data_IF_370711550894
#
_entry.id   IF_370711550894
#
_cell.length_a   1.000
_cell.length_b   1.000
_cell.length_c   1.000
_cell.angle_alpha   90.00
_cell.angle_beta   90.00
_cell.angle_gamma   90.00
#
_symmetry.space_group_name_H-M   'P 1'
#
loop_
_entity.id
_entity.type
_entity.pdbx_description
1 polymer ?
#
# COMPACT_ATOMS: atom_id res chain seq x y z
N UNK A 1 5.79 -11.46 0.99
CA UNK A 1 5.86 -10.67 2.24
C UNK A 1 6.46 -10.78 3.77
N UNK A 2 8.21 -10.80 3.19
CA UNK A 2 9.24 -11.28 3.97
C UNK A 2 9.97 -9.56 4.28
N UNK A 3 9.93 -8.60 3.52
CA UNK A 3 10.30 -7.26 3.80
C UNK A 3 10.36 -6.64 4.64
N UNK A 4 8.96 -6.51 5.59
CA UNK A 4 8.58 -5.94 6.57
C UNK A 4 9.39 -6.39 8.00
N UNK A 5 9.54 -7.55 8.34
CA UNK A 5 9.98 -8.03 9.46
C UNK A 5 11.85 -7.47 9.42
N UNK A 6 12.24 -7.31 8.07
CA UNK A 6 13.68 -7.20 8.14
C UNK A 6 13.78 -5.78 8.15
N UNK A 7 12.96 -5.07 8.06
CA UNK A 7 13.10 -3.72 8.33
C UNK A 7 13.01 -3.54 9.11
N UNK A 8 11.99 -3.84 10.12
CA UNK A 8 11.72 -3.58 11.80
C UNK A 8 13.03 -3.96 12.56
N UNK A 9 13.51 -5.27 12.44
CA UNK A 9 14.39 -5.47 12.94
C UNK A 9 16.10 -4.67 13.03
N UNK A 10 16.19 -3.96 11.81
CA UNK A 10 17.17 -3.57 11.33
C UNK A 10 16.80 -1.71 12.01
N UNK A 11 16.08 -1.45 12.44
CA UNK A 11 15.47 -0.03 13.19
C UNK A 11 15.76 -0.44 14.88
N UNK A 12 15.28 -1.68 14.98
CA UNK A 12 15.18 -1.75 16.56
C UNK A 12 17.02 -1.94 16.90
N UNK A 13 17.80 -2.67 15.96
CA UNK A 13 19.34 -2.39 16.09
C UNK A 13 19.82 -1.12 15.72
N UNK A 14 19.12 -0.38 15.02
CA UNK A 14 19.82 0.79 14.84
C UNK A 14 19.54 1.94 16.59
N UNK A 15 18.45 1.64 16.95
CA UNK A 15 17.78 2.16 17.89
C UNK A 15 19.01 1.90 18.98
N UNK A 16 18.87 0.15 19.61
CA UNK A 16 19.91 -0.35 20.53
C UNK A 16 21.39 0.34 20.23
N UNK A 17 21.77 0.54 18.95
CA UNK A 17 23.48 1.15 18.67
C UNK A 17 23.62 2.19 19.31
N UNK A 18 22.28 3.01 18.69
CA UNK A 18 22.34 4.76 18.81
C UNK A 18 21.96 4.63 20.51
N UNK A 19 21.72 3.83 21.42
CA UNK A 19 21.67 4.07 22.43
C UNK A 19 23.15 3.64 23.34
N UNK A 20 23.93 2.58 22.68
CA UNK A 20 24.41 1.69 23.24
C UNK A 20 25.83 3.29 22.99
N UNK A 21 25.59 3.74 21.98
CA UNK A 21 27.27 4.79 21.41
C UNK A 21 27.09 5.99 22.29
N UNK A 22 25.44 6.42 22.81
CA UNK A 22 25.47 7.61 23.43
C UNK A 22 25.64 7.63 24.79
N UNK A 23 25.05 6.19 25.11
CA UNK A 23 25.30 6.05 26.77
C UNK A 23 26.53 5.41 27.57
N UNK A 24 27.28 4.58 26.52
CA UNK A 24 28.50 4.13 27.28
C UNK A 24 29.19 5.52 27.08
N UNK A 25 29.68 5.38 28.48
CA UNK A 25 30.80 6.53 28.72
C UNK A 25 31.87 6.29 27.79
N UNK A 26 32.31 7.41 27.10
CA UNK A 26 33.81 7.32 26.43
C UNK A 26 34.93 7.60 26.85
N UNK A 27 35.27 6.80 28.00
CA UNK A 27 36.47 6.32 28.52
C UNK A 27 37.45 6.72 27.88
N UNK A 28 37.86 8.26 27.82
CA UNK A 28 39.04 8.70 26.93
C UNK A 28 40.10 8.31 27.34
N UNK A 29 40.24 7.18 26.35
CA UNK A 29 41.99 6.49 26.72
C UNK A 29 43.14 7.68 26.58
N UNK A 30 42.93 8.63 27.14
CA UNK A 30 44.60 8.82 27.15
C UNK A 30 45.57 8.48 28.87
N UNK A 31 46.05 7.47 27.44
CA UNK A 31 47.91 7.40 28.26
C UNK A 31 47.77 7.54 29.43
N UNK A 32 48.67 6.72 30.36
CA UNK A 32 49.82 6.40 30.78
C UNK A 32 49.82 4.97 31.79
N UNK A 33 50.30 3.66 31.10
CA UNK A 33 51.56 3.56 31.12
C UNK A 33 52.27 4.31 32.54
N UNK A 34 51.92 4.21 33.77
CA UNK A 34 52.41 4.29 35.26
C UNK A 34 51.76 3.14 36.37
N UNK A 35 52.57 2.82 36.84
CA UNK A 35 52.29 1.75 38.13
C UNK A 35 51.02 0.52 38.37
N UNK A 36 51.74 -0.40 37.11
CA UNK A 36 52.07 -1.87 38.18
C UNK A 36 52.25 -1.58 39.31
N UNK A 37 51.87 -1.99 40.25
CA UNK A 37 52.49 -2.55 41.90
C UNK A 37 52.16 -1.91 43.26
N UNK A 38 50.75 -2.06 43.00
CA UNK A 38 50.32 -2.21 45.20
C UNK A 38 48.62 -3.03 44.70
N UNK A 39 48.42 -4.06 45.52
CA UNK A 39 47.56 -4.74 45.55
C UNK A 39 47.18 -3.90 46.37
N UNK A 40 45.49 -3.17 45.75
CA UNK A 40 44.44 -2.56 46.55
C UNK A 40 43.25 -3.63 47.14
N UNK A 41 43.04 -3.82 48.48
CA UNK A 41 42.53 -4.59 48.86
C UNK A 41 40.65 -4.07 49.06
N UNK A 42 39.71 -5.08 48.43
CA UNK A 42 38.31 -4.97 47.57
C UNK A 42 37.71 -4.99 49.18
N UNK A 43 37.70 -3.99 50.00
CA UNK A 43 36.71 -3.41 51.29
C UNK A 43 36.49 -2.30 51.30
N UNK A 44 36.09 -1.61 50.26
CA UNK A 44 35.34 -0.45 50.74
C UNK A 44 34.27 0.00 49.32
N UNK A 45 33.64 -0.72 48.83
CA UNK A 45 32.87 -0.64 47.48
C UNK A 45 31.19 0.28 48.26
N UNK A 46 31.50 1.53 49.16
CA UNK A 46 30.82 2.50 49.49
C UNK A 46 30.07 2.94 48.22
N UNK A 47 28.83 2.37 48.65
CA UNK A 47 27.65 3.20 47.52
C UNK A 47 27.62 4.65 47.18
N UNK A 48 28.55 5.09 45.69
CA UNK A 48 28.58 5.92 45.13
C UNK A 48 26.95 5.98 44.25
N UNK A 49 26.18 7.11 44.79
CA UNK A 49 24.64 7.41 44.91
C UNK A 49 25.14 7.68 42.93
N UNK A 50 24.44 7.38 41.91
CA UNK A 50 24.44 8.10 40.63
C UNK A 50 24.15 9.63 40.65
N UNK A 51 24.91 10.47 40.78
CA UNK A 51 24.97 11.89 40.95
C UNK A 51 24.57 12.48 39.37
N UNK A 52 23.43 13.07 38.94
CA UNK A 52 22.82 13.55 38.27
C UNK A 52 23.33 12.83 36.66
N UNK A 53 22.31 12.15 35.93
CA UNK A 53 22.14 11.79 34.56
C UNK A 53 21.28 13.15 35.03
N UNK A 54 22.21 13.57 33.44
CA UNK A 54 21.88 15.30 33.70
C UNK A 54 20.71 15.22 32.55
N UNK A 55 19.20 15.64 33.07
CA UNK A 55 18.05 16.19 32.14
C UNK A 55 18.27 16.23 31.14
N UNK A 56 18.34 15.89 29.74
CA UNK A 56 18.58 15.94 28.86
C UNK A 56 16.84 16.66 28.72
N UNK A 57 16.97 17.74 28.21
CA UNK A 57 15.83 18.64 28.11
C UNK A 57 14.87 18.01 27.16
N UNK A 58 13.76 17.86 27.24
CA UNK A 58 12.49 17.13 26.71
C UNK A 58 12.33 17.57 25.40
N UNK A 59 12.57 19.15 25.20
CA UNK A 59 12.29 19.31 23.84
C UNK A 59 13.67 18.88 22.60
N UNK A 60 14.65 18.61 22.97
CA UNK A 60 15.21 17.99 21.82
C UNK A 60 15.01 16.91 21.95
N UNK A 61 13.98 15.87 22.58
CA UNK A 61 13.87 14.73 22.29
C UNK A 61 12.43 14.46 21.76
N UNK A 62 11.46 15.36 21.83
CA UNK A 62 10.88 15.86 20.80
C UNK A 62 11.25 15.95 19.28
N UNK A 63 12.04 17.07 19.04
CA UNK A 63 12.74 17.09 18.17
C UNK A 63 12.92 16.02 17.23
N UNK A 64 14.07 15.68 17.55
CA UNK A 64 14.54 14.05 17.13
C UNK A 64 13.24 13.22 16.83
N UNK A 65 12.26 13.00 17.68
CA UNK A 65 11.23 11.96 17.44
C UNK A 65 10.04 12.71 16.04
N UNK A 66 10.20 14.19 15.89
CA UNK A 66 9.61 14.22 14.85
C UNK A 66 10.32 14.24 13.53
N UNK A 67 11.60 14.49 13.51
CA UNK A 67 12.50 14.57 12.48
C UNK A 67 12.78 13.01 11.84
N UNK A 68 12.97 12.08 13.21
CA UNK A 68 12.29 10.66 12.62
C UNK A 68 11.01 10.02 12.09
N UNK A 69 10.52 10.24 12.78
CA UNK A 69 8.91 10.27 12.17
C UNK A 69 8.94 10.62 10.11
N UNK A 70 9.31 12.19 10.10
CA UNK A 70 9.27 12.78 8.85
C UNK A 70 10.45 11.47 8.31
N UNK A 71 11.45 11.42 8.21
CA UNK A 71 12.50 10.11 7.88
C UNK A 71 11.41 8.99 7.56
N UNK A 72 10.68 8.42 8.13
CA UNK A 72 10.10 7.44 7.78
C UNK A 72 9.06 7.45 6.80
N UNK A 73 8.11 8.99 6.82
CA UNK A 73 7.10 8.88 6.13
C UNK A 73 7.97 9.05 4.62
N UNK A 74 9.18 9.75 4.51
CA UNK A 74 10.22 9.93 3.42
C UNK A 74 10.65 8.94 3.03
N UNK A 75 10.84 7.71 3.51
CA UNK A 75 11.74 6.49 3.16
C UNK A 75 10.84 5.31 2.82
N UNK A 76 9.45 6.00 2.97
CA UNK A 76 8.54 4.69 3.22
C UNK A 76 7.07 4.91 2.49
N UNK A 77 7.39 4.54 0.78
CA UNK A 77 6.16 4.90 -0.03
C UNK A 77 4.72 4.29 0.51
N UNK A 78 4.94 2.88 0.75
CA UNK A 78 3.89 1.69 1.18
C UNK A 78 2.95 2.58 2.40
N UNK A 79 3.89 3.25 3.39
CA UNK A 79 3.21 3.91 4.75
C UNK A 79 2.31 5.24 3.56
N UNK A 80 2.96 5.77 3.07
CA UNK A 80 2.03 6.99 2.24
C UNK A 80 0.49 6.52 2.16
N UNK A 81 0.45 5.11 1.09
CA UNK A 81 -0.31 4.81 0.39
C UNK A 81 -1.13 4.44 1.04
N UNK A 82 -1.21 3.53 2.79
CA UNK A 82 -1.70 3.14 3.48
C UNK A 82 -3.05 4.18 4.40
N UNK A 83 -1.79 4.86 4.67
CA UNK A 83 -2.45 6.64 5.48
C UNK A 83 -3.15 7.30 4.83
N UNK A 84 -3.20 7.41 3.52
CA UNK A 84 -4.06 8.25 2.66
C UNK A 84 -6.19 7.36 2.29
N UNK A 85 -5.46 5.75 2.13
CA UNK A 85 -6.29 5.03 2.04
C UNK A 85 -7.04 4.99 3.83
N UNK A 86 -6.26 4.52 4.90
CA UNK A 86 -7.05 4.72 6.04
C UNK A 86 -8.01 6.28 6.45
N UNK A 87 -7.53 7.24 5.72
CA UNK A 87 -7.42 8.79 6.01
C UNK A 87 -9.04 9.16 4.90
N UNK A 88 -9.20 8.05 4.38
CA UNK A 88 -10.21 8.53 3.11
C UNK A 88 -9.23 9.85 2.17
N UNK A 89 -8.33 10.32 2.54
CA UNK A 89 -8.00 11.66 1.67
C UNK A 89 -7.40 10.71 0.30
N UNK A 90 -7.89 9.65 -0.04
CA UNK A 90 -7.97 9.20 -1.84
C UNK A 90 -9.38 9.45 -2.34
N UNK A 91 -9.06 10.75 -3.57
CA UNK A 91 -9.72 10.94 -4.17
C UNK A 91 -10.69 10.00 -4.84
N UNK A 92 -12.00 9.76 -4.26
CA UNK A 92 -12.86 8.64 -4.76
C UNK A 92 -13.20 9.87 -6.15
N UNK A 93 -13.14 8.85 -7.10
CA UNK A 93 -13.73 9.87 -8.56
C UNK A 93 -15.37 10.52 -8.42
N UNK A 94 -15.44 11.77 -7.87
CA UNK A 94 -17.14 12.12 -8.04
C UNK A 94 -17.37 11.64 -9.06
N UNK A 95 -18.66 10.86 -8.84
CA UNK A 95 -19.21 9.91 -9.85
C UNK A 95 -19.88 11.18 -10.49
N UNK A 96 -20.03 11.05 -12.35
CA UNK A 96 -20.38 11.75 -13.05
C UNK A 96 -21.31 12.60 -12.52
N UNK A 97 -22.11 13.55 -12.92
CA UNK A 97 -23.49 14.23 -12.34
C UNK A 97 -24.30 14.58 -13.47
N UNK A 98 -24.16 13.90 -14.80
CA UNK A 98 -25.09 13.38 -15.55
C UNK A 98 -26.13 12.39 -15.30
N UNK A 99 -27.23 12.95 -15.20
CA UNK A 99 -28.17 11.65 -14.63
C UNK A 99 -28.16 10.82 -15.80
N UNK A 100 -27.22 9.91 -16.00
CA UNK A 100 -27.62 8.70 -16.38
C UNK A 100 -28.73 7.90 -15.87
N UNK A 101 -29.40 7.13 -16.76
CA UNK A 101 -30.78 6.18 -16.92
C UNK A 101 -29.28 4.86 -17.15
N UNK A 102 -28.60 5.11 -15.35
CA UNK A 102 -27.61 3.79 -15.94
C UNK A 102 -28.54 2.92 -15.04
N UNK A 103 -28.39 1.62 -15.65
CA UNK A 103 -29.58 0.69 -15.58
C UNK A 103 -29.41 0.04 -14.29
N UNK A 104 -28.15 0.18 -13.68
CA UNK A 104 -28.09 -0.26 -12.01
C UNK A 104 -28.43 0.79 -11.12
N UNK A 105 -29.35 0.41 -10.68
CA UNK A 105 -30.15 1.95 -9.48
C UNK A 105 -29.22 2.18 -8.37
N UNK A 106 -28.22 1.20 -8.22
CA UNK A 106 -27.85 0.80 -6.60
C UNK A 106 -25.99 1.17 -7.36
N UNK A 107 -25.43 2.03 -7.85
CA UNK A 107 -24.55 2.42 -8.52
C UNK A 107 -23.25 2.61 -7.80
N UNK A 108 -23.60 2.77 -6.56
CA UNK A 108 -22.83 3.68 -5.60
C UNK A 108 -21.91 2.38 -4.81
N UNK A 109 -22.71 1.30 -4.87
CA UNK A 109 -22.63 -0.30 -4.01
C UNK A 109 -21.62 -1.45 -4.82
N UNK A 110 -21.12 -1.75 -4.30
CA UNK A 110 -20.59 -3.39 -4.78
C UNK A 110 -21.64 -4.37 -4.80
N UNK A 111 -21.55 -5.38 -5.94
CA UNK A 111 -22.86 -6.60 -5.86
C UNK A 111 -22.46 -7.44 -4.67
N UNK A 112 -23.06 -7.67 -3.98
CA UNK A 112 -23.30 -8.37 -2.61
C UNK A 112 -22.49 -9.66 -2.60
N UNK A 113 -22.01 -10.32 -3.74
CA UNK A 113 -21.44 -11.55 -4.16
C UNK A 113 -19.78 -10.90 -4.10
N UNK A 114 -19.58 -9.93 -4.34
CA UNK A 114 -18.42 -9.26 -4.59
C UNK A 114 -17.73 -9.16 -3.49
N UNK A 115 -18.49 -7.92 -2.35
CA UNK A 115 -18.35 -7.43 -1.59
C UNK A 115 -18.15 -8.67 -0.46
N UNK A 116 -18.79 -9.62 -0.31
CA UNK A 116 -18.42 -11.04 0.90
C UNK A 116 -17.64 -11.83 0.32
N UNK A 117 -17.29 -11.86 -0.83
CA UNK A 117 -16.39 -12.76 -1.89
C UNK A 117 -15.27 -13.08 -0.98
N UNK A 118 -15.01 -14.50 -0.68
CA UNK A 118 -13.99 -15.48 0.18
C UNK A 118 -12.39 -15.28 -0.65
N UNK A 119 -11.50 -15.05 -0.08
CA UNK A 119 -10.06 -14.89 -0.63
C UNK A 119 -9.82 -16.67 -1.36
N UNK A 120 -10.57 -17.30 -1.08
CA UNK A 120 -9.93 -18.79 -1.49
C UNK A 120 -11.03 -18.74 -2.89
N UNK A 121 -12.14 -18.02 -3.12
CA UNK A 121 -12.64 -18.05 -4.48
C UNK A 121 -11.64 -16.91 -5.83
N UNK A 122 -10.87 -16.30 -5.42
CA UNK A 122 -10.13 -15.22 -5.84
C UNK A 122 -8.66 -16.04 -6.69
N UNK A 123 -8.70 -17.25 -6.44
CA UNK A 123 -7.42 -18.07 -6.86
C UNK A 123 -7.49 -17.84 -8.58
N UNK A 124 -8.05 -17.81 -9.35
CA UNK A 124 -7.69 -17.76 -10.40
C UNK A 124 -8.82 -17.39 -11.34
N UNK A 125 -9.08 -16.49 -12.41
CA UNK A 125 -9.93 -15.85 -13.56
C UNK A 125 -12.03 -16.68 -13.17
N UNK A 126 -11.12 -18.21 -13.36
CA UNK A 126 -12.11 -19.42 -13.76
C UNK A 126 -12.79 -19.37 -12.24
N UNK A 127 -12.04 -19.54 -11.28
CA UNK A 127 -12.59 -19.75 -10.01
C UNK A 127 -13.54 -18.65 -9.28
N UNK A 128 -12.96 -17.14 -9.50
CA UNK A 128 -13.86 -16.10 -9.81
C UNK A 128 -15.12 -16.03 -10.11
N UNK A 129 -15.26 -16.57 -11.82
CA UNK A 129 -16.20 -16.71 -12.36
C UNK A 129 -17.29 -17.97 -11.57
N UNK A 130 -16.55 -18.92 -11.92
CA UNK A 130 -17.07 -19.91 -10.79
C UNK A 130 -17.72 -20.01 -9.97
N UNK A 131 -17.26 -18.84 -8.93
CA UNK A 131 -17.74 -18.13 -7.71
C UNK A 131 -19.21 -17.66 -8.16
N UNK A 132 -19.23 -16.53 -9.20
CA UNK A 132 -20.21 -15.54 -9.20
C UNK A 132 -21.33 -16.82 -9.32
N UNK A 133 -20.81 -17.57 -11.16
CA UNK A 133 -22.21 -18.19 -11.44
C UNK A 133 -23.13 -18.95 -10.57
N UNK A 134 -22.42 -19.14 -9.79
CA UNK A 134 -23.07 -20.78 -8.21
C UNK A 134 -23.97 -19.61 -7.77
N UNK A 135 -23.41 -18.26 -7.59
CA UNK A 135 -24.52 -17.27 -6.51
C UNK A 135 -24.79 -16.55 -6.66
N UNK A 136 -24.83 -16.22 -8.31
CA UNK A 136 -25.73 -15.44 -9.03
C UNK A 136 -26.48 -16.16 -10.27
N UNK A 137 -27.42 -16.16 -10.90
CA UNK A 137 -28.13 -16.78 -11.69
C UNK A 137 -28.97 -15.76 -12.74
N UNK A 138 -29.40 -14.58 -12.18
CA UNK A 138 -29.16 -13.41 -13.44
C UNK A 138 -28.24 -13.27 -14.26
N UNK A 139 -28.06 -13.19 -15.76
CA UNK A 139 -26.66 -12.87 -16.38
C UNK A 139 -26.54 -11.59 -16.41
N UNK A 140 -27.86 -10.37 -16.12
CA UNK A 140 -27.80 -8.82 -15.85
C UNK A 140 -26.93 -8.61 -14.26
N UNK A 141 -27.68 -9.44 -13.39
CA UNK A 141 -26.76 -9.29 -11.77
C UNK A 141 -25.41 -9.96 -12.15
N UNK A 142 -24.89 -10.56 -13.23
CA UNK A 142 -23.69 -11.81 -13.43
C UNK A 142 -22.98 -10.95 -13.64
N UNK A 143 -23.16 -9.89 -14.82
CA UNK A 143 -22.50 -8.91 -15.56
C UNK A 143 -22.51 -7.94 -14.83
N UNK A 144 -23.00 -7.37 -13.96
CA UNK A 144 -22.68 -6.21 -13.02
C UNK A 144 -21.37 -6.59 -11.68
N UNK A 145 -21.65 -7.97 -10.84
CA UNK A 145 -20.72 -8.71 -10.36
C UNK A 145 -19.29 -8.73 -10.94
N UNK A 146 -19.42 -9.15 -12.43
CA UNK A 146 -17.90 -9.49 -13.06
C UNK A 146 -17.57 -7.46 -12.93
N UNK A 147 -18.31 -6.63 -13.66
CA UNK A 147 -17.91 -5.44 -13.42
C UNK A 147 -17.55 -5.21 -11.89
N UNK A 148 -17.74 -5.50 -11.31
CA UNK A 148 -17.86 -4.65 -9.81
C UNK A 148 -16.75 -5.29 -9.30
N UNK A 149 -16.21 -6.75 -9.67
CA UNK A 149 -14.88 -7.14 -9.25
C UNK A 149 -13.86 -6.56 -9.62
N UNK A 150 -13.89 -6.54 -11.22
CA UNK A 150 -12.62 -5.25 -12.00
C UNK A 150 -12.20 -4.20 -11.24
N UNK A 151 -13.65 -3.64 -11.10
CA UNK A 151 -13.24 -2.16 -10.82
C UNK A 151 -13.28 -1.92 -9.15
N UNK A 152 -13.25 -2.74 -8.28
CA UNK A 152 -12.85 -2.98 -7.02
C UNK A 152 -11.49 -3.40 -6.54
N UNK A 153 -10.86 -4.48 -7.54
CA UNK A 153 -9.81 -5.11 -7.52
C UNK A 153 -8.74 -4.93 -8.21
N UNK A 154 -9.10 -4.02 -9.00
CA UNK A 154 -7.80 -3.80 -10.23
C UNK A 154 -7.88 -2.45 -10.02
N UNK A 155 -6.26 -1.50 -9.62
CA UNK A 155 -5.72 -0.33 -9.58
C UNK A 155 -5.42 0.21 -10.86
N UNK A 156 -6.13 1.56 -11.26
CA UNK A 156 -5.62 2.14 -12.47
C UNK A 156 -4.20 2.51 -12.38
N UNK A 157 -3.20 2.09 -13.27
CA UNK A 157 -1.86 2.42 -13.23
C UNK A 157 -1.80 4.01 -14.31
N UNK A 158 -2.11 4.83 -13.97
CA UNK A 158 -2.20 6.08 -14.17
C UNK A 158 -0.81 6.56 -14.98
N UNK A 159 0.41 6.49 -13.84
CA UNK A 159 1.91 6.82 -14.27
C UNK A 159 2.02 6.27 -15.61
N UNK A 160 1.95 4.86 -15.77
CA UNK A 160 2.51 4.27 -16.93
C UNK A 160 1.49 4.35 -17.89
N UNK A 161 0.50 5.03 -18.45
CA UNK A 161 -0.42 5.74 -19.01
C UNK A 161 0.29 6.48 -19.87
N UNK A 162 -0.12 7.74 -18.72
CA UNK A 162 0.94 9.07 -19.25
C UNK A 162 2.37 8.93 -19.27
N UNK A 163 3.19 7.94 -19.03
CA UNK A 163 4.61 8.14 -19.61
C UNK A 163 4.45 6.95 -20.72
N UNK A 164 3.63 6.66 -21.21
CA UNK A 164 3.47 5.95 -21.95
C UNK A 164 4.35 4.32 -22.61
N UNK A 165 4.15 4.16 -21.33
CA UNK A 165 5.06 2.67 -21.05
C UNK A 165 4.69 1.52 -20.19
N UNK A 166 3.19 0.66 -20.48
CA UNK A 166 2.22 0.23 -19.99
C UNK A 166 3.04 -1.17 -19.81
N UNK A 167 3.27 -1.64 -19.38
CA UNK A 167 3.76 -3.17 -18.54
C UNK A 167 2.21 -4.02 -19.20
N UNK A 168 2.99 -5.61 -19.35
CA UNK A 168 1.38 -6.69 -19.91
C UNK A 168 0.88 -5.90 -19.48
N UNK A 169 -0.97 -5.88 -20.06
CA UNK A 169 -2.29 -6.06 -20.11
C UNK A 169 -3.22 -7.46 -20.43
N UNK A 170 -2.44 -8.51 -20.64
CA UNK A 170 -3.08 -9.53 -20.69
C UNK A 170 -3.99 -9.80 -19.09
N UNK A 171 -4.77 -10.56 -19.53
CA UNK A 171 -5.92 -11.11 -18.55
C UNK A 171 -5.02 -11.56 -17.09
N UNK A 172 -4.19 -12.77 -17.24
CA UNK A 172 -3.30 -13.51 -16.08
C UNK A 172 -2.38 -12.68 -15.68
N UNK A 173 -1.75 -11.65 -16.22
CA UNK A 173 -0.93 -10.47 -15.68
C UNK A 173 -1.70 -9.61 -14.62
N UNK A 174 -3.10 -9.11 -15.44
CA UNK A 174 -3.44 -8.11 -14.42
C UNK A 174 -4.30 -8.79 -13.44
N UNK A 175 -4.89 -9.81 -13.64
CA UNK A 175 -5.61 -10.98 -12.50
C UNK A 175 -4.18 -10.22 -10.91
N UNK A 176 -3.04 -11.26 -11.57
CA UNK A 176 -2.19 -11.48 -10.84
C UNK A 176 -1.68 -10.21 -9.82
N UNK A 177 -1.40 -8.95 -11.04
CA UNK A 177 -0.67 -7.46 -10.61
C UNK A 177 -2.08 -6.63 -10.01
N UNK A 178 -3.41 -7.11 -9.91
CA UNK A 178 -3.94 -5.98 -9.59
C UNK A 178 -3.54 -4.81 -10.01
N UNK A 179 -3.42 -4.23 -10.98
CA UNK A 179 -3.23 -2.97 -11.68
C UNK A 179 -2.96 -3.07 -13.40
N UNK A 180 -3.79 -2.17 -13.81
CA UNK A 180 -3.78 -2.30 -15.22
C UNK A 180 -4.20 -0.63 -15.63
N UNK A 181 -4.40 -0.49 -16.88
CA UNK A 181 -5.06 0.61 -17.72
C UNK A 181 -6.50 0.37 -18.36
N UNK A 182 -6.73 0.97 -19.11
CA UNK A 182 -8.06 0.76 -19.74
C UNK A 182 -8.16 -0.64 -20.55
N UNK A 183 -6.94 -1.22 -21.61
CA UNK A 183 -6.88 -2.50 -22.02
C UNK A 183 -6.81 -3.47 -21.28
N UNK A 184 -6.43 -3.13 -19.82
CA UNK A 184 -6.12 -4.63 -18.87
C UNK A 184 -7.31 -4.70 -18.18
N UNK A 185 -8.31 -3.33 -18.18
CA UNK A 185 -8.68 -3.97 -17.18
C UNK A 185 -10.70 -4.81 -17.99
N UNK A 186 -10.44 -4.14 -19.43
CA UNK A 186 -11.63 -4.65 -20.52
C UNK A 186 -10.97 -5.68 -20.41
N UNK A 187 -9.54 -6.60 -20.75
CA UNK A 187 -9.10 -7.80 -20.97
C UNK A 187 -9.74 -8.64 -19.95
N UNK A 188 -9.04 -8.22 -18.67
CA UNK A 188 -9.46 -9.12 -17.36
C UNK A 188 -11.15 -9.39 -17.52
N UNK A 189 -12.40 -8.34 -17.58
CA UNK A 189 -13.33 -8.09 -17.81
C UNK A 189 -14.21 -9.75 -19.24
N UNK A 190 -13.21 -9.48 -19.87
CA UNK A 190 -13.97 -10.54 -21.12
C UNK A 190 -13.27 -11.85 -20.60
N UNK A 191 -12.23 -11.59 -19.98
CA UNK A 191 -11.92 -13.49 -19.54
C UNK A 191 -12.87 -14.26 -18.32
N UNK A 192 -13.19 -12.93 -17.41
CA UNK A 192 -13.72 -13.63 -16.72
C UNK A 192 -15.27 -13.65 -17.46
N UNK A 193 -15.80 -13.03 -18.08
CA UNK A 193 -17.39 -13.14 -19.45
C UNK A 193 -16.81 -14.75 -19.78
N UNK A 194 -15.70 -14.70 -20.39
CA UNK A 194 -16.30 -16.15 -21.03
C UNK A 194 -15.74 -17.42 -20.62
N UNK A 195 -16.20 -17.39 -19.13
CA UNK A 195 -15.77 -18.59 -18.16
C UNK A 195 -17.56 -18.87 -17.84
N UNK A 196 -18.35 -17.71 -18.05
CA UNK A 196 -19.89 -17.69 -17.77
C UNK A 196 -20.50 -17.84 -19.33
N UNK A 197 -21.39 -19.19 -19.47
CA UNK A 197 -21.96 -19.69 -20.52
C UNK A 197 -23.24 -18.63 -20.81
N UNK A 198 -23.75 -18.07 -20.19
CA UNK A 198 -24.70 -16.81 -20.29
C UNK A 198 -24.88 -15.58 -20.57
N UNK A 199 -23.23 -15.39 -20.70
CA UNK A 199 -22.53 -13.90 -20.99
C UNK A 199 -21.83 -13.94 -22.28
N UNK A 200 -21.97 -12.39 -22.77
CA UNK A 200 -20.79 -12.39 -23.72
C UNK A 200 -20.28 -11.31 -24.08
N UNK A 201 -19.30 -10.87 -23.27
CA UNK A 201 -18.36 -9.43 -23.09
C UNK A 201 -17.42 -9.44 -24.74
N UNK A 202 -17.73 -8.42 -25.49
CA UNK A 202 -16.33 -8.09 -26.72
C UNK A 202 -15.59 -6.48 -26.07
N UNK A 203 -14.75 -7.05 -26.69
CA UNK A 203 -13.57 -5.19 -26.18
C UNK A 203 -13.82 -4.72 -27.06
N UNK A 204 -14.13 -3.59 -26.98
CA UNK A 204 -14.20 -2.41 -27.53
C UNK A 204 -13.36 -0.89 -27.66
N UNK A 205 -12.62 -1.11 -28.51
CA UNK A 205 -11.85 0.47 -28.73
C UNK A 205 -12.20 1.69 -28.88
N UNK A 206 -11.67 2.49 -28.38
CA UNK A 206 -11.85 4.05 -29.03
C UNK A 206 -11.20 5.05 -28.12
N UNK A 207 -12.05 6.25 -28.31
CA UNK A 207 -11.23 7.46 -27.59
C UNK A 207 -12.34 8.06 -26.68
N UNK A 208 -12.05 7.94 -25.44
CA UNK A 208 -12.31 9.19 -24.26
C UNK A 208 -13.08 10.41 -25.16
N UNK A 209 -14.46 11.06 -24.61
CA UNK A 209 -14.64 12.25 -24.94
C UNK A 209 -13.54 13.55 -24.70
N UNK A 210 -13.51 14.47 -25.56
CA UNK A 210 -12.29 15.46 -25.50
C UNK A 210 -12.74 16.06 -24.30
N UNK A 211 -14.38 16.57 -24.18
CA UNK A 211 -15.05 17.61 -23.19
C UNK A 211 -14.90 16.32 -21.35
N UNK A 212 -14.89 15.40 -21.73
CA UNK A 212 -14.95 14.72 -20.26
C UNK A 212 -12.67 14.83 -19.78
N UNK A 213 -12.10 14.94 -20.12
CA UNK A 213 -10.98 15.11 -20.49
C UNK A 213 -10.18 16.40 -19.82
N UNK A 214 -11.06 17.49 -19.94
CA UNK A 214 -10.49 18.75 -19.83
C UNK A 214 -10.84 18.93 -18.16
N UNK A 215 -12.28 18.47 -17.43
CA UNK A 215 -12.33 18.68 -16.51
C UNK A 215 -11.79 17.53 -15.37
N UNK A 216 -11.21 16.38 -15.99
CA UNK A 216 -10.09 15.92 -15.42
C UNK A 216 -8.42 16.47 -15.02
N UNK A 217 -8.31 17.46 -15.93
CA UNK A 217 -7.00 17.96 -16.04
C UNK A 217 -6.32 16.80 -16.78
N UNK A 218 -6.63 15.85 -17.60
CA UNK A 218 -6.01 14.93 -18.56
C UNK A 218 -5.32 15.48 -19.68
N UNK A 219 -4.52 15.78 -20.10
CA UNK A 219 -3.95 16.37 -21.66
C UNK A 219 -4.27 15.42 -22.22
N UNK A 220 -4.92 15.39 -23.47
CA UNK A 220 -5.88 14.97 -24.50
C UNK A 220 -3.87 14.31 -24.93
N UNK A 221 -3.58 13.38 -25.21
CA UNK A 221 -2.58 12.94 -25.43
C UNK A 221 -3.36 12.31 -26.67
N UNK A 222 -2.78 13.29 -28.22
CA UNK A 222 -2.89 12.72 -29.51
C UNK A 222 -1.76 12.13 -29.64
#
# INVERSE_FOLDING_TARGET
>A
MTTSLIGIVLIVLGIVFFIAGFVAPRKQQQSKKFFARYPVNIRQFKSQKPSSLKVIKFKHILGFLLLLLALIYQSSPSLRIEIAFRLGLQERPKPSSLASDWLWKENNQLHPVIANMPPDAEKSIKSVADYIKAKVKDPYEQTKALHDYVASRITYDKKAFEAKRQPRQDAAYVFHKQKAVCTGYANLLVALGKEIDDIDIVKVTGDIREELAEEEGLQTLR
#
